data_IF_235431539467
#
_entry.id   IF_235431539467
#
_cell.length_a   1.000
_cell.length_b   1.000
_cell.length_c   1.000
_cell.angle_alpha   90.00
_cell.angle_beta   90.00
_cell.angle_gamma   90.00
#
_symmetry.space_group_name_H-M   'P 1'
#
loop_
_entity.id
_entity.type
_entity.pdbx_description
1 polymer ?
#
# COMPACT_ATOMS: atom_id res chain seq x y z
N UNK A 1 -6.75 7.16 16.15
CA UNK A 1 -7.47 6.49 15.42
C UNK A 1 -8.75 7.16 14.68
N UNK A 2 -8.74 6.34 13.46
CA UNK A 2 -9.56 6.90 12.34
C UNK A 2 -10.69 6.61 12.68
N UNK A 3 -11.57 7.26 12.33
CA UNK A 3 -12.94 6.93 12.16
C UNK A 3 -13.41 5.75 11.76
N UNK A 4 -12.81 4.71 10.68
CA UNK A 4 -13.00 3.60 10.34
C UNK A 4 -12.28 2.49 11.43
N UNK A 5 -11.26 3.09 11.47
CA UNK A 5 -11.26 2.10 12.67
C UNK A 5 -11.35 1.98 13.83
N UNK A 6 -12.54 2.80 14.00
CA UNK A 6 -13.13 2.79 15.91
C UNK A 6 -14.41 2.58 15.51
N UNK A 7 -15.01 2.84 14.14
CA UNK A 7 -16.56 2.03 14.09
C UNK A 7 -16.51 0.88 13.50
N UNK A 8 -15.51 0.10 12.64
CA UNK A 8 -14.81 -0.73 11.86
C UNK A 8 -13.97 -1.50 12.24
N UNK A 9 -14.07 -2.22 13.24
CA UNK A 9 -12.33 -2.13 13.92
C UNK A 9 -11.39 -3.66 13.45
N UNK A 10 -12.36 -4.21 12.58
CA UNK A 10 -12.44 -5.68 11.68
C UNK A 10 -12.19 -5.77 10.23
N UNK A 11 -12.05 -4.39 9.69
CA UNK A 11 -11.90 -3.78 8.77
C UNK A 11 -11.23 -2.60 8.53
N UNK A 12 -10.81 -2.47 9.30
CA UNK A 12 -9.50 -1.40 9.19
C UNK A 12 -8.66 -1.23 10.13
N UNK A 13 -7.26 -1.21 10.03
CA UNK A 13 -6.15 -1.44 10.93
C UNK A 13 -5.50 -0.09 11.18
N UNK A 14 -5.99 0.63 12.20
CA UNK A 14 -5.02 2.18 12.84
C UNK A 14 -3.54 1.33 12.97
N UNK A 15 -3.64 0.18 13.64
CA UNK A 15 -1.83 0.13 14.33
C UNK A 15 -1.10 -0.64 12.72
N UNK A 16 -1.68 -0.78 11.47
CA UNK A 16 -0.85 -1.18 10.16
C UNK A 16 -0.59 0.52 9.88
N UNK A 17 -1.45 1.35 10.15
CA UNK A 17 -1.28 3.56 10.16
C UNK A 17 0.20 3.93 10.76
N UNK A 18 -0.41 3.50 12.20
CA UNK A 18 1.10 3.61 12.92
C UNK A 18 2.58 2.95 12.58
N UNK A 19 2.53 1.47 12.30
CA UNK A 19 3.66 1.08 12.11
C UNK A 19 4.10 1.77 10.82
N UNK A 20 2.95 1.69 9.45
CA UNK A 20 4.07 2.44 8.39
C UNK A 20 4.50 3.62 8.74
N UNK A 21 4.07 4.52 9.19
CA UNK A 21 4.71 6.15 9.73
C UNK A 21 6.12 5.82 10.16
N UNK A 22 5.79 5.07 11.17
CA UNK A 22 7.46 4.75 12.31
C UNK A 22 8.27 4.21 11.09
N UNK A 23 7.93 3.73 9.98
CA UNK A 23 8.96 3.19 9.11
C UNK A 23 9.41 4.60 7.96
N UNK A 24 8.33 5.08 7.71
CA UNK A 24 8.52 6.22 7.09
C UNK A 24 9.66 7.03 7.63
N UNK A 25 9.40 7.55 8.66
CA UNK A 25 9.66 8.08 9.78
C UNK A 25 11.44 7.95 10.00
N UNK A 26 11.74 6.56 9.68
CA UNK A 26 12.72 5.96 10.43
C UNK A 26 13.79 5.82 9.09
N UNK A 27 13.31 5.99 7.45
CA UNK A 27 13.67 6.08 6.90
C UNK A 27 13.90 7.19 5.90
N UNK A 28 12.86 8.76 6.32
CA UNK A 28 13.72 9.73 6.50
C UNK A 28 14.73 10.01 7.06
N UNK A 29 15.10 9.59 8.12
CA UNK A 29 16.73 9.65 8.84
C UNK A 29 18.14 9.05 8.28
N UNK A 30 17.32 7.98 7.85
CA UNK A 30 18.35 6.75 6.94
C UNK A 30 18.89 6.97 5.47
N UNK A 31 17.53 7.55 4.47
CA UNK A 31 17.88 7.70 3.21
C UNK A 31 17.04 9.28 2.66
N UNK A 32 16.70 9.86 3.42
CA UNK A 32 16.87 11.51 3.20
C UNK A 32 15.38 11.78 3.10
N UNK A 33 14.70 12.40 2.00
CA UNK A 33 13.49 12.79 1.83
C UNK A 33 12.57 11.87 0.35
N UNK A 34 11.55 11.33 0.89
CA UNK A 34 10.76 10.69 -0.19
C UNK A 34 10.77 11.07 -1.32
N UNK A 35 10.72 12.65 -1.77
CA UNK A 35 10.49 14.05 -2.51
C UNK A 35 11.13 13.55 -3.49
N UNK A 36 13.14 13.66 -3.09
CA UNK A 36 13.63 13.50 -3.68
C UNK A 36 14.31 12.05 -4.22
N UNK A 37 14.39 11.26 -3.43
CA UNK A 37 14.35 9.55 -3.70
C UNK A 37 13.46 9.07 -4.94
N UNK A 38 12.25 9.44 -4.56
CA UNK A 38 11.31 8.76 -5.57
C UNK A 38 10.94 9.72 -7.02
N UNK A 39 10.54 11.10 -6.70
CA UNK A 39 10.43 11.99 -7.44
C UNK A 39 11.67 12.32 -8.63
N UNK A 40 12.95 12.24 -8.30
CA UNK A 40 14.08 12.20 -8.73
C UNK A 40 14.29 11.13 -9.50
N UNK A 41 13.20 9.81 -9.29
CA UNK A 41 13.59 8.62 -9.90
C UNK A 41 15.09 7.72 -9.28
N UNK A 42 15.76 8.24 -7.94
CA UNK A 42 16.52 7.86 -7.68
C UNK A 42 16.20 6.01 -7.17
N UNK A 43 15.02 5.64 -6.86
CA UNK A 43 14.39 4.48 -5.96
C UNK A 43 12.93 4.47 -6.86
N UNK A 44 13.32 3.05 -7.46
CA UNK A 44 12.14 2.51 -8.29
C UNK A 44 10.96 2.11 -6.68
N UNK A 45 9.67 2.42 -6.83
CA UNK A 45 9.05 2.55 -5.79
C UNK A 45 8.19 1.28 -5.95
N UNK A 46 7.59 0.87 -7.26
CA UNK A 46 7.08 -0.71 -8.11
C UNK A 46 7.96 -1.94 -7.52
N UNK A 47 9.60 -1.59 -7.95
CA UNK A 47 10.01 -2.52 -7.46
C UNK A 47 10.39 -3.13 -6.38
N UNK A 48 10.57 -1.66 -5.72
CA UNK A 48 10.71 -2.21 -4.25
C UNK A 48 9.82 -3.02 -3.24
N UNK A 49 8.51 -2.25 -3.85
CA UNK A 49 7.17 -3.00 -3.41
C UNK A 49 7.12 -4.37 -3.88
N UNK A 50 7.78 -4.97 -4.66
CA UNK A 50 8.06 -5.97 -5.23
C UNK A 50 8.59 -7.05 -4.43
N UNK A 51 10.15 -5.94 -4.57
CA UNK A 51 11.00 -7.20 -2.93
C UNK A 51 10.86 -7.33 -1.72
N UNK A 52 9.24 -6.55 -1.45
CA UNK A 52 8.71 -6.76 -0.20
C UNK A 52 7.92 -7.42 0.26
N UNK A 53 7.08 -7.88 -1.21
CA UNK A 53 6.31 -9.07 -0.76
C UNK A 53 6.76 -10.35 -1.16
N UNK A 54 7.99 -10.12 -2.19
CA UNK A 54 8.94 -11.46 -2.40
C UNK A 54 9.46 -11.81 -0.69
N UNK A 55 9.79 -11.04 0.12
CA UNK A 55 10.82 -11.09 1.46
C UNK A 55 9.07 -11.72 2.44
N UNK A 56 8.01 -10.62 2.30
CA UNK A 56 7.09 -11.00 2.92
C UNK A 56 6.39 -13.03 2.83
N UNK A 57 6.88 -13.28 1.27
CA UNK A 57 6.21 -15.01 1.06
C UNK A 57 7.20 -15.44 1.64
N UNK A 58 8.71 -15.40 1.61
CA UNK A 58 9.67 -15.79 2.46
C UNK A 58 9.99 -16.07 3.84
N UNK A 59 9.03 -15.39 4.57
CA UNK A 59 9.76 -15.24 5.99
C UNK A 59 8.42 -14.52 6.74
N UNK A 60 7.40 -14.72 6.21
CA UNK A 60 6.37 -14.46 7.34
C UNK A 60 6.69 -13.05 8.21
N UNK A 61 7.63 -12.51 7.87
CA UNK A 61 7.52 -11.07 8.71
C UNK A 61 6.44 -10.07 7.96
N UNK A 62 5.62 -9.31 8.88
CA UNK A 62 4.53 -8.43 8.45
C UNK A 62 5.09 -7.06 8.17
N UNK A 63 6.34 -6.96 8.64
CA UNK A 63 6.77 -5.27 8.72
C UNK A 63 6.90 -5.35 7.27
N UNK A 64 6.98 -6.52 6.31
CA UNK A 64 7.53 -5.86 4.97
C UNK A 64 6.14 -5.34 4.07
N UNK A 65 5.13 -5.88 4.84
CA UNK A 65 3.71 -5.55 4.30
C UNK A 65 3.79 -3.51 4.81
N UNK A 66 3.73 -3.42 5.94
CA UNK A 66 3.96 -1.77 5.74
C UNK A 66 5.05 -1.18 4.95
N UNK A 67 5.74 -1.76 4.37
CA UNK A 67 7.03 -1.18 3.72
C UNK A 67 6.64 -1.08 2.35
N UNK A 68 5.62 -2.54 1.80
CA UNK A 68 5.16 -2.48 0.45
C UNK A 68 3.82 -1.17 0.31
N UNK A 69 3.24 -1.24 1.54
CA UNK A 69 1.87 0.24 1.54
C UNK A 69 3.05 1.49 1.16
N UNK A 70 3.91 1.63 2.06
CA UNK A 70 4.89 2.91 1.98
C UNK A 70 5.30 2.89 0.43
N UNK A 71 5.79 1.97 -0.23
CA UNK A 71 6.64 2.31 -1.55
C UNK A 71 4.89 2.42 -2.40
N UNK A 72 4.16 1.89 -2.00
CA UNK A 72 3.36 2.29 -3.57
C UNK A 72 2.38 3.29 -2.74
N UNK A 73 2.59 4.51 -1.62
CA UNK A 73 2.10 5.21 -1.11
C UNK A 73 2.76 6.22 -1.86
N UNK A 74 4.39 5.93 -1.87
CA UNK A 74 5.36 6.74 -2.29
C UNK A 74 5.09 6.74 -3.82
N UNK A 75 4.84 6.06 -4.73
CA UNK A 75 4.71 5.77 -6.06
C UNK A 75 3.19 7.14 -6.20
N UNK A 76 1.83 6.68 -5.54
CA UNK A 76 0.91 7.45 -5.66
C UNK A 76 1.47 8.90 -5.41
N UNK A 77 2.36 9.76 -4.31
CA UNK A 77 2.68 10.93 -4.32
C UNK A 77 3.76 11.35 -5.44
N UNK A 78 4.79 10.34 -5.84
CA UNK A 78 5.58 10.86 -6.94
C UNK A 78 5.48 10.16 -7.95
N UNK A 79 4.47 9.80 -8.45
CA UNK A 79 4.40 8.63 -9.66
C UNK A 79 5.76 8.82 -10.65
N UNK A 80 5.91 7.33 -11.10
CA UNK A 80 6.92 7.06 -11.82
C UNK A 80 6.80 7.27 -13.43
N UNK A 81 5.72 6.15 -13.24
CA UNK A 81 4.54 6.32 -14.17
C UNK A 81 4.61 7.57 -14.96
N UNK A 82 4.57 7.74 -16.44
CA UNK A 82 4.48 8.91 -17.09
C UNK A 82 2.29 8.84 -17.38
N UNK A 83 1.74 10.23 -16.71
CA UNK A 83 1.02 10.35 -16.87
C UNK A 83 -0.02 9.64 -15.95
N UNK A 84 0.29 9.18 -15.08
CA UNK A 84 -0.12 8.19 -14.04
C UNK A 84 -1.24 9.68 -12.93
N UNK A 85 -2.77 9.24 -12.92
CA UNK A 85 -3.63 9.57 -12.10
C UNK A 85 -4.69 9.04 -11.36
N UNK A 86 -5.28 9.39 -10.71
CA UNK A 86 -6.03 9.60 -9.92
C UNK A 86 -8.14 9.42 -10.58
N UNK A 87 -8.57 8.33 -10.76
CA UNK A 87 -10.01 8.68 -11.02
C UNK A 87 -10.71 7.57 -10.08
N UNK A 88 -11.41 7.68 -9.54
CA UNK A 88 -12.55 6.70 -8.91
C UNK A 88 -13.02 5.89 -10.14
N UNK A 89 -12.97 4.58 -10.24
CA UNK A 89 -13.56 3.62 -10.93
C UNK A 89 -14.87 2.73 -10.22
N UNK A 90 -15.50 2.66 -11.40
CA UNK A 90 -17.03 1.73 -10.49
C UNK A 90 -16.64 0.32 -10.38
N UNK A 91 -17.84 -0.52 -10.64
CA UNK A 91 -17.67 -2.32 -10.58
C UNK A 91 -16.92 -2.57 -12.23
N UNK A 92 -17.70 -1.89 -12.84
CA UNK A 92 -17.02 -2.18 -14.58
C UNK A 92 -16.08 -1.77 -14.64
N UNK A 93 -15.01 -1.28 -14.05
CA UNK A 93 -14.00 -0.54 -14.00
C UNK A 93 -13.02 -1.42 -13.04
N UNK A 94 -13.22 -2.51 -12.48
CA UNK A 94 -12.80 -3.15 -11.03
C UNK A 94 -11.89 -3.95 -11.72
N UNK A 95 -10.48 -4.07 -11.38
CA UNK A 95 -8.98 -4.67 -11.73
C UNK A 95 -9.67 -6.42 -11.25
N UNK A 96 -10.54 -6.72 -10.38
CA UNK A 96 -10.95 -7.82 -9.68
C UNK A 96 -10.26 -8.41 -9.13
N UNK A 97 -10.66 -9.39 -8.31
CA UNK A 97 -9.84 -9.75 -7.19
C UNK A 97 -9.75 -11.64 -7.41
N UNK A 98 -8.60 -12.23 -7.07
CA UNK A 98 -8.29 -13.13 -7.28
C UNK A 98 -9.22 -14.05 -6.04
N UNK A 99 -10.33 -15.01 -6.57
CA UNK A 99 -11.36 -15.84 -5.10
C UNK A 99 -12.52 -15.52 -5.84
N UNK A 100 -13.71 -15.45 -4.39
CA UNK A 100 -14.97 -15.23 -4.50
C UNK A 100 -15.47 -14.57 -3.45
N UNK A 101 -15.54 -13.01 -3.43
CA UNK A 101 -15.99 -12.30 -1.92
C UNK A 101 -17.40 -12.77 -1.31
N UNK A 102 -17.41 -12.62 -0.46
CA UNK A 102 -18.33 -13.33 0.57
C UNK A 102 -19.66 -12.42 0.17
N UNK A 103 -19.89 -11.61 0.23
CA UNK A 103 -21.32 -10.99 -0.47
C UNK A 103 -21.63 -11.85 -2.16
N UNK A 104 -20.65 -11.64 -2.68
CA UNK A 104 -20.71 -12.13 -4.29
C UNK A 104 -21.34 -13.85 -4.13
N UNK A 105 -21.02 -14.39 -3.03
CA UNK A 105 -21.52 -15.61 -2.68
C UNK A 105 -22.65 -15.84 -2.06
N UNK A 106 -22.93 -14.96 -1.24
CA UNK A 106 -24.50 -14.61 -0.65
C UNK A 106 -25.74 -14.39 -1.67
N UNK A 107 -25.36 -13.73 -2.62
CA UNK A 107 -26.00 -13.57 -3.87
C UNK A 107 -26.32 -14.88 -4.53
N UNK A 108 -25.86 -15.53 -5.12
CA UNK A 108 -25.64 -16.75 -5.61
C UNK A 108 -26.54 -17.88 -4.70
N UNK A 109 -27.27 -17.86 -3.19
CA UNK A 109 -28.46 -18.16 -2.81
C UNK A 109 -29.79 -17.41 -2.28
#
# INVERSE_FOLDING_TARGET
>A
MSRLGKEMPAEYSDRFDELRQNRCETSFYKYGTAKDNFGERLVNAIESHDMCIKKYKETGNTEYLCDAANYLMFEFMYPQIKGAYFKATDSGESAGVVGTPINQLKEKW
#
